data_IF_266493031436
#
_entry.id   IF_266493031436
#
_cell.length_a   1.000
_cell.length_b   1.000
_cell.length_c   1.000
_cell.angle_alpha   90.00
_cell.angle_beta   90.00
_cell.angle_gamma   90.00
#
_symmetry.space_group_name_H-M   'P 1'
#
loop_
_entity.id
_entity.type
_entity.pdbx_description
1 polymer ?
#
# COMPACT_ATOMS: atom_id res chain seq x y z
N UNK A 1 -13.89 1.26 -6.24
CA UNK A 1 -14.10 -0.29 -5.43
C UNK A 1 -13.49 -0.06 -4.47
N UNK A 2 -13.42 0.20 -2.87
CA UNK A 2 -13.00 0.41 -1.82
C UNK A 2 -12.33 -0.07 -1.48
N UNK A 3 -10.80 0.01 -0.62
CA UNK A 3 -9.84 -0.76 -0.20
C UNK A 3 -10.03 -2.05 0.59
N UNK A 4 -11.08 -1.75 0.89
CA UNK A 4 -11.57 -2.95 1.83
C UNK A 4 -12.43 -4.23 0.90
N UNK A 5 -13.03 -3.95 -0.27
CA UNK A 5 -12.92 -4.87 -1.64
C UNK A 5 -11.73 -5.60 -1.97
N UNK A 6 -10.64 -4.99 -2.03
CA UNK A 6 -9.64 -5.64 -2.32
C UNK A 6 -8.88 -6.78 -1.47
N UNK A 7 -9.05 -6.38 0.20
CA UNK A 7 -8.68 -6.76 1.30
C UNK A 7 -9.09 -7.89 1.36
N UNK A 8 -10.37 -7.81 1.26
CA UNK A 8 -11.79 -9.11 0.83
C UNK A 8 -11.43 -10.39 -0.12
N UNK A 9 -11.02 -9.96 -1.62
CA UNK A 9 -10.90 -10.99 -2.51
C UNK A 9 -9.31 -11.46 -2.19
N UNK A 10 -8.32 -10.86 -1.58
CA UNK A 10 -7.27 -11.73 -1.53
C UNK A 10 -7.03 -12.11 0.04
N UNK A 11 -7.85 -12.25 0.58
CA UNK A 11 -8.08 -13.10 1.81
C UNK A 11 -8.48 -14.19 1.95
N UNK A 12 -10.04 -14.18 0.47
CA UNK A 12 -10.80 -15.13 0.47
C UNK A 12 -10.17 -16.16 -0.79
N UNK A 13 -9.03 -15.22 -1.55
CA UNK A 13 -7.88 -16.14 -2.21
C UNK A 13 -7.14 -17.38 -1.29
N UNK A 14 -6.66 -16.66 -0.01
CA UNK A 14 -5.67 -17.23 0.66
C UNK A 14 -6.11 -18.70 1.53
N UNK A 15 -7.39 -18.05 1.84
CA UNK A 15 -8.40 -18.82 2.65
C UNK A 15 -8.43 -20.39 1.65
N UNK A 16 -8.91 -19.82 0.50
CA UNK A 16 -9.15 -20.68 -0.56
C UNK A 16 -7.94 -21.78 -1.11
N UNK A 17 -6.90 -21.37 -1.02
CA UNK A 17 -5.56 -21.78 -1.48
C UNK A 17 -4.56 -22.44 -0.26
N UNK A 18 -4.90 -21.80 0.59
CA UNK A 18 -4.41 -22.44 1.97
C UNK A 18 -5.04 -22.97 2.70
N UNK A 19 -6.30 -22.64 3.12
CA UNK A 19 -6.93 -23.41 3.99
C UNK A 19 -7.64 -24.40 3.86
N UNK A 20 -8.29 -24.58 2.32
CA UNK A 20 -9.28 -25.84 2.10
C UNK A 20 -7.66 -26.95 2.09
N UNK A 21 -6.56 -27.11 1.56
CA UNK A 21 -5.74 -28.09 1.72
C UNK A 21 -5.08 -28.02 3.37
N UNK A 22 -4.73 -27.28 3.84
CA UNK A 22 -4.24 -27.96 5.20
C UNK A 22 -5.63 -28.18 5.93
N UNK A 23 -6.76 -28.06 5.99
CA UNK A 23 -8.27 -28.66 6.34
C UNK A 23 -7.86 -30.22 5.64
N UNK A 24 -8.01 -30.35 4.47
CA UNK A 24 -7.99 -31.59 3.97
C UNK A 24 -6.85 -32.37 4.39
N UNK A 25 -5.73 -31.97 4.79
CA UNK A 25 -4.59 -32.75 5.50
C UNK A 25 -4.78 -33.48 6.81
N UNK A 26 -5.41 -32.02 7.80
CA UNK A 26 -6.02 -32.56 9.30
C UNK A 26 -6.96 -33.29 9.52
N UNK A 27 -7.71 -33.23 7.82
CA UNK A 27 -9.06 -34.45 8.23
C UNK A 27 -8.26 -35.67 8.07
N UNK A 28 -7.38 -35.53 7.02
CA UNK A 28 -6.99 -37.02 6.34
C UNK A 28 -6.03 -37.88 8.24
N UNK A 29 -5.40 -37.10 8.67
CA UNK A 29 -4.43 -37.64 9.61
C UNK A 29 -5.12 -37.79 10.59
N UNK A 30 -6.31 -37.23 11.05
CA UNK A 30 -6.96 -37.32 12.42
C UNK A 30 -8.59 -38.11 11.97
N UNK A 31 -8.69 -37.91 10.97
CA UNK A 31 -10.43 -38.74 10.84
C UNK A 31 -10.34 -39.61 9.67
N UNK A 32 -9.32 -40.02 9.99
CA UNK A 32 -9.24 -41.23 8.91
C UNK A 32 -9.82 -41.08 7.01
N UNK A 33 -10.12 -39.90 6.65
CA UNK A 33 -10.38 -39.46 5.62
C UNK A 33 -9.53 -39.63 4.55
N UNK A 34 -9.48 -39.97 2.96
CA UNK A 34 -8.98 -41.26 2.10
C UNK A 34 -7.94 -40.34 1.67
N UNK A 35 -6.76 -40.35 1.81
CA UNK A 35 -6.12 -39.33 1.78
C UNK A 35 -5.91 -39.28 -0.13
N UNK A 36 -5.92 -40.02 -0.80
CA UNK A 36 -6.12 -40.08 -2.27
C UNK A 36 -7.00 -38.70 -2.65
N UNK A 37 -8.34 -39.00 -2.02
CA UNK A 37 -9.86 -37.66 -2.29
C UNK A 37 -8.94 -36.51 -1.41
N UNK A 38 -8.19 -36.66 -0.34
CA UNK A 38 -7.84 -35.53 0.42
C UNK A 38 -6.58 -34.49 -0.78
N UNK A 39 -5.90 -35.10 -1.45
CA UNK A 39 -4.96 -35.41 -2.60
C UNK A 39 -5.00 -34.58 -3.39
N UNK A 40 -6.48 -34.74 -4.29
CA UNK A 40 -6.96 -34.22 -5.37
C UNK A 40 -7.61 -33.13 -5.01
N UNK A 41 -8.30 -32.97 -3.98
CA UNK A 41 -8.95 -31.58 -3.86
C UNK A 41 -7.94 -30.55 -3.24
N UNK A 42 -6.41 -31.06 -2.60
CA UNK A 42 -6.22 -29.92 -2.18
C UNK A 42 -5.38 -29.61 -3.63
N UNK A 43 -4.98 -30.29 -4.39
CA UNK A 43 -4.59 -29.99 -5.94
C UNK A 43 -5.69 -29.27 -6.41
N UNK A 44 -6.39 -29.18 -6.75
CA UNK A 44 -7.51 -28.23 -7.26
C UNK A 44 -7.33 -26.65 -6.13
N UNK A 45 -7.55 -27.20 -4.95
CA UNK A 45 -7.53 -25.93 -4.47
C UNK A 45 -6.61 -24.94 -5.03
N UNK A 46 -4.79 -25.38 -4.53
CA UNK A 46 -3.87 -24.96 -5.05
C UNK A 46 -4.08 -24.00 -6.70
N UNK A 47 -4.60 -25.02 -7.40
CA UNK A 47 -4.72 -24.38 -9.00
C UNK A 47 -6.02 -23.45 -9.13
N UNK A 48 -6.75 -23.38 -8.23
CA UNK A 48 -7.75 -22.49 -8.32
C UNK A 48 -7.68 -21.39 -7.48
N UNK A 49 -7.11 -21.55 -6.10
CA UNK A 49 -6.49 -20.37 -5.74
C UNK A 49 -5.02 -19.14 -6.19
N UNK A 50 -4.19 -20.48 -6.84
CA UNK A 50 -2.94 -19.68 -7.32
C UNK A 50 -3.80 -19.21 -8.87
N UNK A 51 -4.82 -19.79 -9.30
CA UNK A 51 -5.20 -18.86 -10.53
C UNK A 51 -6.09 -17.25 -9.94
N UNK A 52 -6.86 -17.49 -9.32
CA UNK A 52 -7.17 -16.22 -8.74
C UNK A 52 -6.36 -15.42 -8.41
N UNK A 53 -5.22 -15.58 -7.55
CA UNK A 53 -3.98 -14.68 -7.40
C UNK A 53 -3.38 -14.13 -8.19
N UNK A 54 -3.41 -15.08 -9.22
CA UNK A 54 -2.62 -14.45 -10.92
C UNK A 54 -3.52 -13.05 -11.45
N UNK A 55 -4.66 -13.88 -11.56
CA UNK A 55 -5.60 -12.81 -12.57
C UNK A 55 -5.84 -11.45 -11.68
N UNK A 56 -5.85 -11.59 -10.28
CA UNK A 56 -5.84 -10.68 -9.44
C UNK A 56 -5.02 -9.78 -9.56
N UNK A 57 -3.70 -10.10 -10.01
CA UNK A 57 -2.41 -9.28 -9.76
C UNK A 57 -1.76 -8.57 -11.14
N UNK A 58 -2.34 -9.59 -12.09
CA UNK A 58 -2.18 -9.40 -13.47
C UNK A 58 -2.97 -8.07 -14.39
N UNK A 59 -4.16 -8.61 -13.39
CA UNK A 59 -5.34 -8.49 -14.69
C UNK A 59 -6.49 -6.94 -13.80
N UNK A 60 -6.46 -7.55 -12.25
CA UNK A 60 -7.24 -7.21 -11.18
C UNK A 60 -7.07 -6.02 -10.80
N UNK A 61 -7.56 -5.68 -9.55
CA UNK A 61 -7.26 -4.13 -8.98
C UNK A 61 -5.93 -3.90 -8.26
N UNK A 62 -6.00 -5.39 -7.70
CA UNK A 62 -4.29 -5.01 -6.59
C UNK A 62 -3.32 -4.61 -7.48
N UNK A 63 -2.56 -5.09 -8.98
CA UNK A 63 -1.81 -4.89 -9.46
C UNK A 63 -2.14 -3.32 -9.84
N UNK A 64 -3.19 -2.52 -9.86
CA UNK A 64 -3.41 -1.37 -10.32
C UNK A 64 -2.92 -0.30 -9.16
N UNK A 65 -3.81 -0.89 -7.62
CA UNK A 65 -3.01 -0.72 -5.98
C UNK A 65 -1.48 -0.58 -5.97
N UNK A 66 -1.11 -1.16 -6.55
CA UNK A 66 0.86 -1.28 -6.66
C UNK A 66 1.59 0.10 -7.58
N UNK A 67 0.61 0.42 -8.18
CA UNK A 67 1.03 1.30 -9.46
C UNK A 67 0.56 2.82 -9.40
N UNK A 68 -0.79 2.75 -9.00
CA UNK A 68 -1.08 4.13 -8.01
C UNK A 68 -0.21 4.74 -7.23
N UNK A 69 0.33 4.12 -6.51
CA UNK A 69 1.24 4.44 -4.76
C UNK A 69 2.33 5.38 -5.04
N UNK A 70 2.94 4.61 -6.47
CA UNK A 70 4.06 5.69 -6.71
C UNK A 70 3.62 6.71 -7.07
N UNK A 71 2.56 6.70 -7.91
CA UNK A 71 2.40 8.03 -9.03
C UNK A 71 1.76 9.38 -7.67
N UNK A 72 0.88 8.93 -6.85
CA UNK A 72 0.32 9.78 -5.70
C UNK A 72 1.27 10.21 -4.49
N UNK A 73 2.62 9.54 -4.56
CA UNK A 73 3.70 9.96 -3.53
C UNK A 73 4.54 10.86 -4.34
N UNK A 74 4.67 10.53 -5.76
CA UNK A 74 5.27 11.79 -6.56
C UNK A 74 4.93 12.76 -6.61
N UNK A 75 3.36 12.84 -6.56
CA UNK A 75 2.87 14.24 -6.61
C UNK A 75 2.99 14.69 -5.61
N UNK A 76 2.47 13.78 -3.98
CA UNK A 76 2.59 14.56 -2.45
C UNK A 76 3.85 15.46 -2.96
N UNK A 77 5.08 14.63 -3.01
CA UNK A 77 6.69 14.95 -3.23
C UNK A 77 6.55 16.66 -3.69
N UNK A 78 6.06 16.56 -4.98
CA UNK A 78 5.85 17.58 -5.75
C UNK A 78 5.49 18.95 -4.83
N UNK A 79 4.15 18.97 -4.79
CA UNK A 79 3.32 19.80 -3.81
C UNK A 79 4.30 20.24 -2.53
N UNK A 80 4.57 19.25 -1.92
CA UNK A 80 5.92 19.60 -0.93
C UNK A 80 6.64 20.16 -1.42
N UNK A 81 7.89 19.85 -2.29
CA UNK A 81 8.57 20.82 -2.86
C UNK A 81 8.02 22.42 -3.15
N UNK A 82 7.25 22.51 -4.03
CA UNK A 82 6.17 23.94 -4.28
C UNK A 82 6.32 24.45 -2.86
N UNK A 83 5.67 24.06 -1.78
CA UNK A 83 5.19 24.53 -0.60
C UNK A 83 6.56 25.23 0.18
N UNK A 84 7.55 24.43 -0.01
CA UNK A 84 9.17 24.69 0.92
C UNK A 84 9.70 25.61 -0.02
N UNK A 85 9.54 25.81 -1.30
CA UNK A 85 10.13 27.26 -2.11
C UNK A 85 9.35 27.87 -1.66
N UNK A 86 7.77 28.24 -1.06
CA UNK A 86 7.22 29.07 -1.11
C UNK A 86 7.67 29.47 0.05
N UNK A 87 7.42 28.83 1.27
CA UNK A 87 8.13 28.94 2.77
C UNK A 87 9.54 29.25 3.00
N UNK A 88 9.95 29.25 1.69
CA UNK A 88 11.42 29.87 1.75
C UNK A 88 11.40 31.48 1.67
N UNK A 89 10.63 31.57 0.30
CA UNK A 89 10.82 33.46 -0.01
C UNK A 89 9.87 34.00 0.71
N UNK A 90 8.86 33.40 1.93
CA UNK A 90 8.44 34.10 2.62
C UNK A 90 9.38 34.47 4.25
N UNK A 91 10.49 33.39 4.23
CA UNK A 91 11.30 33.78 5.17
C UNK A 91 12.31 35.04 4.69
N UNK A 92 12.60 34.55 3.48
CA UNK A 92 13.73 36.05 2.77
C UNK A 92 13.13 37.15 3.05
N UNK A 93 11.99 36.94 3.12
CA UNK A 93 10.85 38.32 3.37
C UNK A 93 11.19 39.19 4.65
N UNK A 94 11.04 38.09 5.88
CA UNK A 94 11.17 38.24 7.21
C UNK A 94 12.15 38.53 7.58
N UNK A 95 13.70 38.30 6.93
CA UNK A 95 14.63 38.58 7.13
C UNK A 95 15.13 39.79 7.05
N UNK A 96 14.39 40.28 5.39
CA UNK A 96 15.00 41.93 5.16
C UNK A 96 13.88 42.64 6.09
N UNK A 97 12.85 42.39 6.47
CA UNK A 97 12.39 43.27 7.53
C UNK A 97 12.91 43.37 9.17
N UNK A 98 13.85 41.97 9.49
CA UNK A 98 14.29 42.07 10.68
C UNK A 98 15.83 43.36 10.24
N UNK A 99 16.21 43.49 8.90
CA UNK A 99 17.27 44.10 8.60
C UNK A 99 16.99 45.35 8.52
N UNK A 100 15.71 45.60 7.81
CA UNK A 100 15.28 47.02 8.50
C UNK A 100 15.10 48.06 9.58
N UNK A 101 14.35 46.84 10.67
CA UNK A 101 14.61 46.94 12.09
C UNK A 101 15.41 46.92 12.44
N UNK A 102 16.47 46.48 12.61
CA UNK A 102 17.89 46.81 13.02
C UNK A 102 18.52 47.82 12.80
N UNK A 103 18.88 48.01 11.40
CA UNK A 103 19.15 49.34 10.79
C UNK A 103 18.20 50.66 11.04
N UNK A 104 17.26 50.75 11.56
CA UNK A 104 16.70 51.91 12.26
C UNK A 104 16.85 51.99 14.20
N UNK A 105 17.29 50.57 14.42
CA UNK A 105 17.47 50.41 16.03
C UNK A 105 19.57 50.73 15.91
N UNK A 106 19.66 50.57 14.85
CA UNK A 106 21.22 51.10 14.85
C UNK A 106 21.24 52.83 14.85
N UNK A 107 20.68 54.11 13.75
CA UNK A 107 20.56 54.77 13.60
C UNK A 107 19.68 55.55 14.48
N UNK A 108 19.36 54.94 15.81
CA UNK A 108 18.41 55.61 17.03
C UNK A 108 19.88 55.55 18.11
N UNK A 109 20.58 54.80 18.09
CA UNK A 109 21.70 54.51 18.86
C UNK A 109 22.96 55.73 18.54
N UNK A 110 23.31 56.34 17.39
CA UNK A 110 23.53 57.67 17.10
C UNK A 110 23.24 58.79 17.22
#
# INVERSE_FOLDING_TARGET
MSKTSSALIVLSAIAIGLGVPGICLYASLFYGFNFLAAAAVAFMAVLVGGGIAIVGVVQGPLGRVFDDSGRVERQRLRVLREQQRATLEELNGIVGVLGEIRDILKAVEE
#
